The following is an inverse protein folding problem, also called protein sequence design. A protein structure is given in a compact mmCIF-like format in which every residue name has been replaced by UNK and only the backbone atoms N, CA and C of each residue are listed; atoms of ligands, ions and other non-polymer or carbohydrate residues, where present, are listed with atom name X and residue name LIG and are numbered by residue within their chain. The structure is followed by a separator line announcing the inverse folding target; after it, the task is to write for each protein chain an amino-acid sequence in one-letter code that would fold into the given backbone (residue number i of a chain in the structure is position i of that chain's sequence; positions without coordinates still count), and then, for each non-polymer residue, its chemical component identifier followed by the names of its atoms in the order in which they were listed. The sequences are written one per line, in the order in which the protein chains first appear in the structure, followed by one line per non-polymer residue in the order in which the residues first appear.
data_IF_735577887118
#
_entry.id   IF_735577887118
#
_cell.length_a   1.000
_cell.length_b   1.000
_cell.length_c   1.000
_cell.angle_alpha   90.00
_cell.angle_beta   90.00
_cell.angle_gamma   90.00
#
_symmetry.space_group_name_H-M   'P 1'
#
loop_
_entity.id
_entity.type
_entity.pdbx_description
1 polymer ?
#
# COMPACT_ATOMS: atom_id res chain seq x y z
N UNK A 1 46.76 14.10 32.50
CA UNK A 1 45.84 12.76 32.15
C UNK A 1 44.97 13.78 32.09
N UNK A 2 44.22 14.85 32.89
CA UNK A 2 42.62 15.26 32.99
C UNK A 2 42.34 15.88 31.54
N UNK A 3 43.53 16.61 30.60
CA UNK A 3 42.73 16.91 29.05
C UNK A 3 42.63 15.65 27.92
N UNK A 4 43.55 14.65 28.47
CA UNK A 4 43.16 12.92 27.89
C UNK A 4 41.32 12.73 28.21
N UNK A 5 41.60 12.63 29.72
CA UNK A 5 40.03 12.19 29.90
C UNK A 5 38.76 12.96 29.29
N UNK A 6 38.72 14.04 29.35
CA UNK A 6 38.16 15.18 28.73
C UNK A 6 37.37 15.22 27.76
N UNK A 7 38.95 14.88 26.45
CA UNK A 7 38.59 14.54 25.44
C UNK A 7 37.62 13.42 25.40
N UNK A 8 37.92 12.54 26.00
CA UNK A 8 37.20 10.99 25.71
C UNK A 8 36.10 11.07 26.19
N UNK A 9 35.55 11.86 27.33
CA UNK A 9 34.07 11.71 27.69
C UNK A 9 33.42 13.22 26.91
N UNK A 10 34.62 14.04 26.73
CA UNK A 10 33.26 14.87 24.98
C UNK A 10 33.05 14.38 23.88
N UNK A 11 34.06 13.47 23.62
CA UNK A 11 33.95 12.18 22.46
C UNK A 11 32.33 11.68 23.06
N UNK A 12 32.47 10.65 24.09
CA UNK A 12 31.30 9.87 24.54
C UNK A 12 29.97 10.66 24.44
N UNK A 13 29.88 11.76 24.43
CA UNK A 13 28.67 13.02 25.17
C UNK A 13 28.33 13.38 23.56
N UNK A 14 28.99 13.57 22.48
CA UNK A 14 28.87 13.47 20.85
C UNK A 14 28.25 12.37 20.34
N UNK A 15 29.05 10.73 20.93
CA UNK A 15 28.37 9.54 20.35
C UNK A 15 26.94 9.43 20.71
N UNK A 16 26.77 9.48 22.29
CA UNK A 16 25.28 9.35 22.60
C UNK A 16 24.58 10.19 22.22
N UNK A 17 24.36 11.36 21.72
CA UNK A 17 23.69 12.55 21.06
C UNK A 17 23.99 11.72 19.92
N UNK A 18 24.44 11.16 19.07
CA UNK A 18 24.31 10.97 17.39
C UNK A 18 23.01 9.49 17.78
N UNK A 19 23.22 8.75 18.96
CA UNK A 19 22.97 7.87 18.58
C UNK A 19 21.08 8.23 19.31
N UNK A 20 21.20 9.09 20.10
CA UNK A 20 19.81 9.17 20.48
C UNK A 20 19.21 10.39 19.25
N UNK A 21 19.54 10.62 18.29
CA UNK A 21 19.44 11.86 16.97
C UNK A 21 18.75 10.83 16.37
N UNK A 22 19.62 9.39 16.14
CA UNK A 22 19.00 8.41 15.06
C UNK A 22 18.13 7.27 15.36
N UNK A 23 17.99 7.33 16.83
CA UNK A 23 16.36 6.71 17.45
C UNK A 23 15.21 7.19 17.47
N UNK A 24 15.86 8.70 17.53
CA UNK A 24 14.69 9.39 17.25
C UNK A 24 13.58 9.59 15.86
N UNK A 25 15.14 8.93 14.79
CA UNK A 25 14.84 9.35 13.50
C UNK A 25 14.17 8.22 13.18
N UNK A 26 14.29 6.85 13.51
CA UNK A 26 14.19 5.38 13.32
C UNK A 26 12.79 5.55 14.14
N UNK A 27 12.09 6.26 15.24
CA UNK A 27 11.16 6.43 15.81
C UNK A 27 10.18 7.15 14.76
N UNK A 28 10.56 8.35 14.06
CA UNK A 28 9.40 8.90 13.78
C UNK A 28 9.34 8.37 11.70
N UNK A 29 10.05 7.77 11.64
CA UNK A 29 9.96 6.50 10.80
C UNK A 29 8.71 5.60 10.91
N UNK A 30 8.76 5.16 12.12
CA UNK A 30 8.33 3.70 12.46
C UNK A 30 6.51 4.34 12.53
N UNK A 31 6.46 5.80 13.53
CA UNK A 31 5.21 6.43 13.36
C UNK A 31 4.71 6.72 11.74
N UNK A 32 5.40 7.28 11.04
CA UNK A 32 4.73 7.31 9.16
C UNK A 32 4.12 5.81 8.75
N UNK A 33 5.48 4.74 9.08
CA UNK A 33 5.13 3.56 8.34
C UNK A 33 3.54 3.13 9.12
N UNK A 34 3.49 3.31 10.69
CA UNK A 34 2.03 2.91 11.02
C UNK A 34 0.55 3.86 10.68
N UNK A 35 0.70 5.26 10.22
CA UNK A 35 0.11 6.17 9.91
C UNK A 35 -0.19 5.76 8.15
N UNK A 36 0.89 4.84 7.08
CA UNK A 36 0.66 4.73 6.36
C UNK A 36 -0.08 3.45 6.17
N UNK A 37 0.28 2.20 7.11
CA UNK A 37 -0.30 0.82 6.98
C UNK A 37 -2.14 1.35 7.44
N UNK A 38 -2.40 1.87 8.50
CA UNK A 38 -3.81 2.74 8.78
C UNK A 38 -4.86 3.39 7.60
N UNK A 39 -3.65 4.06 6.61
CA UNK A 39 -4.60 4.02 5.83
C UNK A 39 -4.63 3.18 4.43
N UNK A 40 -3.39 2.47 4.40
CA UNK A 40 -3.60 1.49 3.38
C UNK A 40 -4.87 -0.06 3.51
N UNK A 41 -5.16 -0.26 4.88
CA UNK A 41 -5.76 -1.28 5.15
C UNK A 41 -7.08 -0.94 4.91
N UNK A 42 -7.80 -0.09 4.50
CA UNK A 42 -9.10 0.60 3.98
C UNK A 42 -9.41 0.55 2.74
N UNK A 43 -8.32 1.16 2.36
CA UNK A 43 -7.83 1.06 0.59
C UNK A 43 -8.04 -0.17 -0.23
N UNK A 44 -7.07 -1.19 0.65
CA UNK A 44 -7.39 -2.71 0.53
C UNK A 44 -8.65 -3.18 0.08
N UNK A 45 -9.16 -2.97 1.50
CA UNK A 45 -10.90 -3.89 1.27
C UNK A 45 -11.65 -2.96 0.24
N UNK A 46 -11.57 -1.35 0.10
CA UNK A 46 -12.28 -1.04 -0.84
C UNK A 46 -12.07 -1.49 -2.19
N UNK A 47 -10.74 -1.60 -2.66
CA UNK A 47 -10.37 -2.31 -3.82
C UNK A 47 -10.98 -3.66 -3.93
N UNK A 48 -10.97 -4.59 -2.93
CA UNK A 48 -12.04 -5.94 -3.11
C UNK A 48 -12.74 -5.88 -3.04
N UNK A 49 -13.85 -5.09 -2.58
CA UNK A 49 -15.04 -4.51 -2.65
C UNK A 49 -15.54 -4.23 -4.14
N UNK A 50 -14.72 -3.17 -4.53
CA UNK A 50 -15.19 -2.49 -5.65
C UNK A 50 -14.85 -3.74 -6.86
N UNK A 51 -13.50 -4.45 -7.12
CA UNK A 51 -13.68 -5.62 -7.85
C UNK A 51 -14.62 -6.76 -7.45
N UNK A 52 -14.96 -6.76 -6.70
CA UNK A 52 -16.43 -7.85 -6.42
C UNK A 52 -17.41 -7.40 -6.88
N UNK A 53 -17.78 -5.81 -6.85
CA UNK A 53 -19.06 -5.30 -7.44
C UNK A 53 -18.99 -5.47 -8.88
N UNK A 54 -17.78 -5.21 -9.68
CA UNK A 54 -17.00 -5.35 -10.91
C UNK A 54 -17.73 -6.69 -11.55
N UNK A 55 -17.23 -7.63 -10.78
CA UNK A 55 -17.61 -8.75 -11.54
C UNK A 55 -18.87 -9.60 -11.26
N UNK A 56 -19.76 -8.91 -10.16
CA UNK A 56 -20.95 -8.87 -10.38
C UNK A 56 -21.87 -8.08 -11.49
N UNK A 57 -21.37 -7.12 -11.69
CA UNK A 57 -22.21 -6.19 -13.04
C UNK A 57 -21.23 -6.96 -14.35
N UNK A 58 -20.46 -7.58 -14.49
CA UNK A 58 -19.91 -8.44 -15.62
C UNK A 58 -21.19 -9.41 -15.66
N UNK A 59 -20.95 -10.41 -14.52
CA UNK A 59 -22.04 -10.85 -14.38
C UNK A 59 -23.07 -11.05 -15.30
N UNK A 60 -24.16 -9.97 -14.43
CA UNK A 60 -25.76 -9.37 -15.05
C UNK A 60 -25.79 -8.55 -16.05
N UNK A 61 -24.41 -8.36 -16.90
CA UNK A 61 -24.12 -7.77 -18.31
C UNK A 61 -24.03 -8.87 -18.98
N UNK A 62 -23.62 -10.22 -18.82
CA UNK A 62 -23.34 -11.53 -19.87
C UNK A 62 -24.87 -11.88 -19.91
N UNK A 63 -25.59 -12.56 -18.46
CA UNK A 63 -26.97 -12.63 -18.84
C UNK A 63 -28.09 -11.86 -19.49
N UNK A 64 -27.60 -10.36 -19.52
CA UNK A 64 -28.68 -9.78 -19.72
C UNK A 64 -28.18 -9.90 -21.65
N UNK A 65 -27.17 -9.43 -21.85
CA UNK A 65 -26.72 -9.68 -23.43
C UNK A 65 -27.26 -11.69 -23.84
N UNK A 66 -27.39 -12.32 -23.31
CA UNK A 66 -27.70 -13.76 -23.38
C UNK A 66 -29.19 -13.18 -23.72
N UNK A 67 -30.39 -12.53 -22.96
CA UNK A 67 -31.45 -12.69 -22.99
C UNK A 67 -31.87 -11.40 -24.63
N UNK A 68 -31.17 -10.81 -24.60
CA UNK A 68 -31.16 -10.05 -25.75
C UNK A 68 -30.90 -11.10 -26.97
N UNK A 69 -29.88 -11.68 -27.38
CA UNK A 69 -29.82 -12.36 -28.38
C UNK A 69 -30.65 -13.48 -27.89
N UNK A 70 -31.45 -14.01 -27.53
CA UNK A 70 -32.99 -14.78 -27.61
C UNK A 70 -33.88 -14.11 -28.08
N UNK A 71 -34.42 -12.96 -27.55
CA UNK A 71 -35.70 -12.40 -27.96
C UNK A 71 -35.30 -11.79 -29.51
N UNK A 72 -33.79 -11.75 -29.74
CA UNK A 72 -33.62 -11.73 -31.09
C UNK A 72 -33.93 -12.43 -32.21
N UNK A 73 -33.53 -13.48 -31.89
CA UNK A 73 -33.96 -14.71 -32.20
C UNK A 73 -35.37 -14.64 -32.01
N UNK A 74 -35.98 -15.27 -31.76
CA UNK A 74 -37.62 -14.81 -31.34
C UNK A 74 -37.87 -13.99 -32.18
N UNK A 75 -37.61 -12.74 -32.64
CA UNK A 75 -38.26 -11.86 -33.16
C UNK A 75 -37.87 -12.38 -34.37
N UNK A 76 -36.93 -12.58 -34.79
CA UNK A 76 -36.60 -12.67 -36.54
C UNK A 76 -37.56 -14.48 -36.96
N UNK A 77 -38.03 -15.03 -35.59
CA UNK A 77 -38.90 -16.43 -36.10
C UNK A 77 -39.90 -16.34 -35.99
N UNK A 78 -40.40 -14.83 -35.33
CA UNK A 78 -42.07 -14.63 -35.23
C UNK A 78 -42.86 -15.01 -36.64
N UNK A 79 -44.57 -15.34 -36.13
CA UNK A 79 -45.16 -15.59 -37.32
C UNK A 79 -46.13 -14.74 -37.32
N UNK A 80 -46.30 -13.52 -36.25
CA UNK A 80 -47.29 -12.78 -36.37
C UNK A 80 -46.92 -11.36 -35.57
N UNK A 81 -47.14 -10.05 -36.40
CA UNK A 81 -46.79 -8.79 -36.23
C UNK A 81 -46.78 -8.84 -34.56
N UNK A 82 -48.37 -8.97 -34.15
CA UNK A 82 -47.94 -8.74 -32.75
C UNK A 82 -47.14 -9.55 -31.78
N UNK A 83 -47.00 -10.82 -32.22
CA UNK A 83 -45.76 -11.18 -31.46
C UNK A 83 -44.43 -10.19 -32.01
N UNK A 84 -43.77 -9.68 -33.10
CA UNK A 84 -42.71 -9.22 -33.60
C UNK A 84 -43.10 -7.89 -32.52
N UNK A 85 -44.06 -7.43 -32.32
CA UNK A 85 -44.49 -5.95 -31.78
C UNK A 85 -43.90 -6.48 -29.84
N UNK A 86 -44.04 -7.32 -29.71
CA UNK A 86 -44.17 -8.07 -28.08
C UNK A 86 -42.26 -7.98 -28.36
N UNK A 87 -41.56 -8.94 -29.34
CA UNK A 87 -40.17 -8.71 -28.55
C UNK A 87 -39.32 -7.68 -29.21
N UNK A 88 -40.20 -6.69 -29.99
CA UNK A 88 -39.45 -5.46 -30.20
C UNK A 88 -39.62 -4.71 -28.60
N UNK A 89 -40.62 -4.74 -27.97
CA UNK A 89 -40.63 -3.93 -26.43
C UNK A 89 -39.40 -4.68 -25.53
N UNK A 90 -39.32 -5.48 -25.82
CA UNK A 90 -38.58 -6.61 -24.82
C UNK A 90 -37.14 -6.51 -24.81
N UNK A 91 -36.77 -6.11 -25.88
CA UNK A 91 -35.77 -6.13 -26.78
C UNK A 91 -35.17 -4.57 -26.32
N UNK A 92 -36.09 -3.67 -26.65
CA UNK A 92 -35.69 -2.19 -26.28
C UNK A 92 -35.84 -2.45 -24.53
N UNK A 93 -36.42 -2.84 -24.02
CA UNK A 93 -36.59 -2.88 -22.64
C UNK A 93 -35.06 -3.48 -22.21
N UNK A 94 -34.88 -4.71 -22.31
CA UNK A 94 -33.50 -5.48 -21.92
C UNK A 94 -31.86 -3.95 -22.61
N UNK A 95 -32.50 -3.57 -23.56
CA UNK A 95 -30.81 -2.75 -23.78
C UNK A 95 -30.93 -2.16 -23.23
N UNK A 96 -32.13 -1.03 -22.92
CA UNK A 96 -32.16 0.07 -21.94
C UNK A 96 -31.51 -0.79 -20.54
N UNK A 97 -31.68 -1.99 -19.77
CA UNK A 97 -31.15 -2.44 -18.24
C UNK A 97 -29.68 -2.74 -18.98
N UNK A 98 -29.28 -3.12 -20.42
CA UNK A 98 -27.66 -3.40 -20.81
C UNK A 98 -26.99 -2.22 -20.80
N UNK A 99 -27.60 -0.70 -21.46
CA UNK A 99 -26.77 0.38 -21.24
C UNK A 99 -26.68 0.97 -19.63
N UNK A 100 -27.38 0.28 -18.63
CA UNK A 100 -27.97 1.39 -17.29
C UNK A 100 -26.37 0.46 -16.71
N UNK A 101 -26.34 -0.61 -16.98
CA UNK A 101 -25.30 -1.61 -15.93
C UNK A 101 -23.82 -1.33 -16.97
N UNK A 102 -23.74 -0.96 -18.33
CA UNK A 102 -22.78 -1.01 -19.13
C UNK A 102 -22.26 0.82 -18.55
N UNK A 103 -22.83 1.96 -18.04
CA UNK A 103 -22.68 2.72 -17.63
C UNK A 103 -22.59 2.50 -15.93
N UNK A 104 -22.86 1.95 -15.53
CA UNK A 104 -22.32 1.63 -13.54
C UNK A 104 -21.22 0.92 -13.85
N UNK A 105 -21.02 -0.39 -14.54
CA UNK A 105 -19.29 -0.83 -14.78
C UNK A 105 -18.14 0.14 -15.10
N UNK A 106 -18.55 0.96 -16.03
CA UNK A 106 -17.45 1.94 -16.39
C UNK A 106 -17.19 3.46 -15.01
N UNK A 107 -18.08 3.85 -14.79
CA UNK A 107 -17.91 4.84 -13.33
C UNK A 107 -17.19 3.21 -12.36
N UNK A 108 -17.35 2.10 -12.23
CA UNK A 108 -16.70 1.52 -11.05
C UNK A 108 -15.24 1.40 -11.62
N UNK A 109 -15.22 1.21 -12.43
CA UNK A 109 -14.16 0.64 -12.94
C UNK A 109 -13.05 2.05 -13.12
N UNK A 110 -13.34 3.48 -13.52
CA UNK A 110 -12.79 4.08 -13.32
C UNK A 110 -12.38 4.30 -11.79
N UNK A 111 -13.19 4.34 -10.81
CA UNK A 111 -13.21 4.25 -9.60
C UNK A 111 -12.46 3.55 -9.03
N UNK A 112 -11.91 2.09 -9.60
CA UNK A 112 -11.19 0.87 -9.23
C UNK A 112 -9.93 1.49 -9.64
N UNK A 113 -9.94 1.99 -10.44
CA UNK A 113 -8.33 2.77 -11.42
C UNK A 113 -7.71 3.26 -10.47
N UNK A 114 -8.73 4.62 -9.95
CA UNK A 114 -8.21 5.61 -9.18
C UNK A 114 -7.83 5.06 -7.61
N UNK A 115 -8.03 4.06 -7.20
CA UNK A 115 -7.86 3.08 -5.52
C UNK A 115 -6.48 2.53 -5.95
N UNK A 116 -6.30 1.88 -7.17
CA UNK A 116 -5.30 1.09 -7.62
C UNK A 116 -4.17 2.15 -7.17
N UNK A 117 -4.49 3.07 -8.16
CA UNK A 117 -3.09 4.01 -9.08
C UNK A 117 -2.95 4.91 -7.24
N UNK A 118 -3.94 5.09 -5.99
CA UNK A 118 -3.50 5.70 -4.37
C UNK A 118 -3.00 4.46 -3.96
N UNK A 119 -3.25 3.36 -3.91
CA UNK A 119 -2.57 2.08 -3.30
C UNK A 119 -0.94 1.93 -3.72
N UNK A 120 -0.68 2.17 -5.27
CA UNK A 120 0.48 1.89 -5.42
C UNK A 120 1.62 3.04 -4.87
N UNK A 121 0.96 4.14 -4.81
CA UNK A 121 1.79 5.50 -4.37
C UNK A 121 1.66 5.58 -2.71
N UNK A 122 1.34 4.64 -2.30
CA UNK A 122 1.24 4.43 -0.91
C UNK A 122 2.20 3.62 -0.60
N UNK A 123 2.17 2.40 -0.83
CA UNK A 123 3.31 1.25 -0.85
C UNK A 123 4.51 1.52 -1.68
N UNK A 124 4.41 2.47 -2.23
CA UNK A 124 5.88 3.20 -3.01
C UNK A 124 6.35 3.60 -1.69
N UNK A 125 5.79 4.47 -1.22
CA UNK A 125 6.31 5.87 0.05
C UNK A 125 6.26 4.75 1.49
N UNK A 126 5.73 3.24 1.62
CA UNK A 126 6.29 2.35 2.53
C UNK A 126 7.35 2.09 2.20
N UNK A 127 7.71 1.25 1.19
CA UNK A 127 9.27 1.01 0.42
C UNK A 127 10.35 2.13 0.86
N UNK A 128 9.70 3.34 0.15
CA UNK A 128 11.19 4.33 0.59
C UNK A 128 11.09 4.74 2.14
N UNK A 129 10.07 4.34 2.94
CA UNK A 129 10.24 4.51 4.57
C UNK A 129 11.13 3.27 5.17
N UNK A 130 10.63 1.91 4.79
CA UNK A 130 11.43 0.77 5.14
C UNK A 130 12.74 0.99 4.87
N UNK A 131 13.50 1.85 3.67
CA UNK A 131 14.66 1.09 3.19
C UNK A 131 15.68 2.37 4.11
N UNK A 132 14.53 3.48 4.36
CA UNK A 132 15.01 4.64 5.12
C UNK A 132 15.15 4.02 6.60
N UNK A 133 14.55 3.33 7.19
CA UNK A 133 14.76 2.91 8.17
C UNK A 133 16.04 1.99 8.44
N UNK A 134 15.46 0.69 7.26
CA UNK A 134 16.96 0.01 7.08
C UNK A 134 18.28 0.46 6.99
N UNK A 135 18.27 1.87 6.50
CA UNK A 135 19.45 2.55 6.82
C UNK A 135 19.88 3.11 8.18
N UNK A 136 19.21 3.64 8.64
CA UNK A 136 19.17 4.03 9.82
C UNK A 136 19.45 3.44 11.28
N UNK A 137 19.17 2.26 11.11
CA UNK A 137 19.51 0.42 11.47
C UNK A 137 20.98 0.82 11.41
N UNK A 138 21.62 0.48 10.20
CA UNK A 138 22.76 -0.01 9.92
C UNK A 138 23.63 0.98 10.42
N UNK A 139 23.60 2.57 10.34
CA UNK A 139 24.36 3.51 10.90
C UNK A 139 24.41 3.37 11.95
N UNK A 140 23.45 3.22 12.71
CA UNK A 140 23.22 2.98 14.31
C UNK A 140 24.27 1.72 14.69
N UNK A 141 24.13 0.19 13.80
CA UNK A 141 24.98 -0.61 14.01
C UNK A 141 26.55 -0.08 14.01
N UNK A 142 26.69 0.36 12.85
CA UNK A 142 27.97 0.62 12.88
C UNK A 142 28.98 1.56 13.66
N UNK A 143 27.95 2.64 14.55
CA UNK A 143 27.80 3.22 15.66
C UNK A 143 28.31 2.56 16.52
N UNK A 144 27.58 1.37 17.16
CA UNK A 144 27.34 0.79 18.51
C UNK A 144 29.08 -0.01 18.16
N UNK A 145 29.30 -0.69 16.95
CA UNK A 145 30.26 -1.35 17.15
C UNK A 145 31.78 -0.84 17.11
N UNK A 146 31.73 0.61 16.46
CA UNK A 146 32.55 1.66 17.11
C UNK A 146 32.77 1.46 18.44
N UNK A 147 31.51 2.47 19.28
CA UNK A 147 31.87 2.09 20.32
C UNK A 147 32.33 1.05 21.40
N UNK A 148 32.11 -0.23 21.42
CA UNK A 148 32.25 -1.30 21.75
C UNK A 148 34.03 -1.43 21.58
N UNK A 149 34.39 -1.54 20.35
CA UNK A 149 36.12 -1.44 20.07
C UNK A 149 37.15 -0.33 20.71
N UNK A 150 36.36 1.05 21.02
CA UNK A 150 36.83 2.12 21.62
C UNK A 150 36.60 1.08 23.64
N UNK A 151 35.52 1.05 23.73
CA UNK A 151 35.37 0.40 25.15
C UNK A 151 36.22 -0.54 25.45
N UNK A 152 36.05 -1.70 24.34
CA UNK A 152 37.42 -2.44 24.84
C UNK A 152 38.74 -2.46 24.73
N UNK A 153 39.47 -1.01 24.08
CA UNK A 153 40.55 -0.97 24.33
C UNK A 153 41.00 0.12 25.18
N UNK A 154 40.10 0.65 26.35
CA UNK A 154 39.84 1.40 27.08
C UNK A 154 39.67 0.78 28.05
N UNK A 155 39.13 -0.64 28.48
CA UNK A 155 38.96 -1.63 29.25
C UNK A 155 40.54 -2.02 29.63
N UNK A 156 41.25 -2.87 28.33
CA UNK A 156 41.98 -3.15 28.54
C UNK A 156 43.56 -2.41 28.98
N UNK A 157 43.16 -1.11 28.65
CA UNK A 157 44.26 -0.03 29.16
C UNK A 157 44.54 0.15 30.39
N UNK A 158 42.94 0.14 31.26
CA UNK A 158 42.48 0.26 32.71
C UNK A 158 43.18 -0.89 33.37
N UNK A 159 42.78 -2.05 32.90
CA UNK A 159 43.45 -3.11 33.54
C UNK A 159 45.06 -3.25 33.21
N UNK A 160 45.80 -2.82 32.22
CA UNK A 160 47.21 -3.40 32.37
C UNK A 160 47.36 -2.01 33.12
N UNK A 161 46.76 -0.55 33.50
CA UNK A 161 47.52 -0.03 34.47
C UNK A 161 47.01 -0.21 35.92
N UNK A 162 46.32 -0.78 35.88
CA UNK A 162 45.63 -1.22 37.77
C UNK A 162 46.50 -2.43 37.81
N UNK A 163 47.21 -3.63 37.36
CA UNK A 163 47.97 -4.45 37.39
C UNK A 163 49.27 -4.17 37.63
N UNK A 164 49.27 -3.05 37.53
CA UNK A 164 51.30 -2.29 37.41
C UNK A 164 51.30 -1.34 38.71
#
# INVERSE_FOLDING_TARGET
MDKALENVQSSIEKFMKKIDETEKKIAQVDDKLQALRKELEPLEVEILETSSKLREIEHALHQKLNKVKRVRKLYLSAKTERQMQMYDKDYHQLMKEVHKLDKEYAELKEKYQKLVEKEEKLLKKEMDLEEKKAQLYHEREKMMKHAEQIMGRLSSKISRTRNL
#
